data_IF_650090777866
#
_entry.id   IF_650090777866
#
_cell.length_a   1.000
_cell.length_b   1.000
_cell.length_c   1.000
_cell.angle_alpha   90.00
_cell.angle_beta   90.00
_cell.angle_gamma   90.00
#
_symmetry.space_group_name_H-M   'P 1'
#
loop_
_entity.id
_entity.type
_entity.pdbx_description
1 polymer ?
#
# COMPACT_ATOMS: atom_id res chain seq x y z
N UNK A 1 62.40 -4.32 26.89
CA UNK A 1 62.25 -4.44 25.77
C UNK A 1 60.60 -4.80 25.73
N UNK A 2 60.05 -3.81 25.25
CA UNK A 2 58.58 -3.63 24.87
C UNK A 2 57.61 -4.52 23.31
N UNK A 3 56.60 -4.64 23.63
CA UNK A 3 56.31 -5.32 22.52
C UNK A 3 55.16 -4.72 22.09
N UNK A 4 55.60 -4.29 21.10
CA UNK A 4 54.13 -3.64 20.26
C UNK A 4 52.90 -4.01 19.96
N UNK A 5 51.64 -4.12 20.33
CA UNK A 5 50.78 -4.89 19.67
C UNK A 5 50.08 -3.89 18.56
N UNK A 6 50.14 -4.13 17.34
CA UNK A 6 49.72 -3.68 16.39
C UNK A 6 47.85 -3.70 16.43
N UNK A 7 47.43 -2.82 16.45
CA UNK A 7 45.97 -2.93 16.33
C UNK A 7 45.48 -2.79 14.99
N UNK A 8 44.51 -3.96 14.59
CA UNK A 8 44.15 -3.43 12.93
C UNK A 8 42.98 -2.43 12.71
N UNK A 9 43.06 -1.92 12.01
CA UNK A 9 41.94 -1.21 11.24
C UNK A 9 40.52 -1.75 11.09
N UNK A 10 39.74 -0.90 12.01
CA UNK A 10 38.17 -1.27 11.69
C UNK A 10 37.68 -2.21 10.26
N UNK A 11 36.72 -2.71 10.14
CA UNK A 11 36.07 -2.94 8.55
C UNK A 11 35.53 -1.89 8.39
N UNK A 12 35.38 -1.16 7.27
CA UNK A 12 34.69 0.25 6.59
C UNK A 12 33.51 0.00 6.75
N UNK A 13 32.48 0.54 7.16
CA UNK A 13 31.26 0.63 7.03
C UNK A 13 30.71 0.63 5.63
N UNK A 14 30.10 -0.40 5.38
CA UNK A 14 29.48 0.08 3.54
C UNK A 14 28.04 1.14 3.92
N UNK A 15 27.74 1.86 3.14
CA UNK A 15 26.59 2.69 3.25
C UNK A 15 25.47 1.54 3.05
N UNK A 16 24.82 2.42 4.55
CA UNK A 16 23.67 1.44 4.68
C UNK A 16 22.98 2.03 3.09
N UNK A 17 22.30 1.02 2.96
CA UNK A 17 20.86 1.70 1.78
C UNK A 17 19.92 2.39 2.29
N UNK A 18 19.78 3.73 1.48
CA UNK A 18 18.84 4.59 1.44
C UNK A 18 17.35 4.13 1.92
N UNK A 19 16.36 4.62 2.99
CA UNK A 19 15.42 4.05 3.28
C UNK A 19 14.04 4.60 2.63
N UNK A 20 14.29 5.53 1.94
CA UNK A 20 13.52 6.33 1.36
C UNK A 20 12.74 5.42 -0.01
N UNK A 21 13.02 4.38 -0.21
CA UNK A 21 12.44 3.83 -1.42
C UNK A 21 11.61 2.78 -1.14
N UNK A 22 11.42 2.23 0.03
CA UNK A 22 11.08 0.77 0.56
C UNK A 22 9.81 0.57 1.24
N UNK A 23 9.43 2.14 1.79
CA UNK A 23 8.52 1.96 2.99
C UNK A 23 6.74 2.49 2.92
N UNK A 24 7.16 2.33 1.18
CA UNK A 24 5.80 2.83 0.88
C UNK A 24 4.65 1.51 0.94
N UNK A 25 5.73 -0.12 0.79
CA UNK A 25 4.42 -0.88 0.64
C UNK A 25 4.03 -1.61 1.57
N UNK A 26 2.90 -1.59 2.06
CA UNK A 26 2.28 -1.83 3.27
C UNK A 26 0.83 -2.55 2.80
N UNK A 27 0.10 -3.31 3.95
CA UNK A 27 -1.16 -3.96 3.60
C UNK A 27 -2.12 -2.81 4.18
N UNK A 28 -3.70 -1.97 3.43
CA UNK A 28 -3.97 -1.12 3.36
C UNK A 28 -5.34 -2.51 4.14
N UNK A 29 -5.89 -2.26 5.89
CA UNK A 29 -6.86 -2.67 6.12
C UNK A 29 -8.63 -2.74 5.89
N UNK A 30 -9.31 -3.40 5.30
CA UNK A 30 -10.23 -3.12 4.18
C UNK A 30 -11.49 -3.39 5.17
N UNK A 31 -11.67 -3.58 6.11
CA UNK A 31 -12.41 -3.60 7.61
C UNK A 31 -12.30 -4.42 8.40
N UNK A 32 -13.04 -3.81 9.44
CA UNK A 32 -12.10 -4.00 11.17
C UNK A 32 -12.24 -5.16 11.37
N UNK A 33 -10.76 -6.17 11.89
CA UNK A 33 -10.86 -7.29 11.97
C UNK A 33 -10.02 -7.82 13.73
N UNK A 34 -10.46 -8.44 14.36
CA UNK A 34 -11.80 -9.64 13.86
C UNK A 34 -13.07 -8.33 13.95
N UNK A 35 -14.31 -9.08 12.77
CA UNK A 35 -15.54 -8.59 13.44
C UNK A 35 -15.83 -7.87 14.87
N UNK A 36 -16.34 -6.86 14.91
CA UNK A 36 -17.00 -5.76 16.51
C UNK A 36 -17.82 -6.73 17.01
N UNK A 37 -19.11 -7.86 15.95
CA UNK A 37 -19.51 -8.65 16.66
C UNK A 37 -18.90 -9.86 17.43
N UNK A 38 -18.07 -10.01 16.99
CA UNK A 38 -16.94 -11.23 17.55
C UNK A 38 -15.91 -10.55 18.77
N UNK A 39 -15.46 -9.84 18.33
CA UNK A 39 -14.86 -9.25 19.63
C UNK A 39 -14.19 -7.93 19.28
N UNK A 40 -13.66 -7.03 20.68
CA UNK A 40 -12.78 -5.87 19.88
C UNK A 40 -11.80 -5.87 18.64
N UNK A 41 -12.15 -4.79 17.74
CA UNK A 41 -10.92 -5.10 16.33
C UNK A 41 -9.51 -4.99 16.93
N UNK A 42 -8.63 -5.83 16.51
CA UNK A 42 -7.41 -5.26 16.72
C UNK A 42 -6.85 -4.95 15.67
N UNK A 43 -7.44 -5.03 14.62
CA UNK A 43 -6.88 -3.92 13.62
C UNK A 43 -8.24 -3.57 12.78
N UNK A 44 -7.94 -1.96 12.77
CA UNK A 44 -9.23 -1.11 12.32
C UNK A 44 -8.95 -0.54 10.60
N UNK A 45 -9.92 -0.94 10.64
CA UNK A 45 -10.18 -0.26 8.62
C UNK A 45 -9.51 0.89 8.38
N UNK A 46 -8.61 0.89 7.58
CA UNK A 46 -8.11 2.27 7.11
C UNK A 46 -6.60 2.15 7.86
N UNK A 47 -6.07 1.26 8.96
CA UNK A 47 -4.96 0.93 9.31
C UNK A 47 -3.77 0.47 8.52
N UNK A 48 -2.41 0.41 8.54
CA UNK A 48 -1.12 0.40 7.54
C UNK A 48 -0.19 -0.64 8.34
N UNK A 49 -0.55 -1.99 7.80
CA UNK A 49 0.15 -2.93 8.40
C UNK A 49 1.29 -3.50 7.40
N UNK A 50 2.80 -3.60 8.55
CA UNK A 50 3.45 -4.56 7.60
C UNK A 50 3.66 -5.43 7.33
N UNK A 51 4.14 -6.60 6.51
CA UNK A 51 3.87 -7.92 6.33
C UNK A 51 5.10 -8.40 7.03
N UNK A 52 4.88 -9.40 7.92
CA UNK A 52 5.62 -10.55 8.41
C UNK A 52 5.99 -11.81 7.73
N UNK A 53 4.90 -12.13 7.28
CA UNK A 53 4.58 -13.51 6.61
C UNK A 53 3.33 -13.72 5.83
N UNK A 54 3.67 -14.04 4.67
CA UNK A 54 2.52 -14.38 3.62
C UNK A 54 2.12 -16.25 3.96
N UNK A 55 0.92 -16.94 4.24
CA UNK A 55 0.56 -18.06 4.88
C UNK A 55 -0.02 -18.32 3.29
N UNK A 56 -0.15 -17.81 2.38
CA UNK A 56 -1.33 -18.10 1.13
C UNK A 56 -2.74 -18.04 1.61
N UNK A 57 -3.07 -17.42 2.13
CA UNK A 57 -4.77 -17.26 2.62
C UNK A 57 -5.00 -16.20 4.31
N UNK A 58 -3.89 -16.03 4.94
CA UNK A 58 -3.34 -15.64 6.04
C UNK A 58 -2.18 -14.74 6.40
N UNK A 59 -2.44 -13.84 6.57
CA UNK A 59 -1.46 -12.63 6.66
C UNK A 59 -0.62 -12.27 8.46
N UNK A 60 0.43 -12.38 8.51
CA UNK A 60 1.16 -12.46 9.69
C UNK A 60 1.66 -11.22 9.20
N UNK A 61 0.94 -10.01 10.20
CA UNK A 61 1.56 -8.64 10.31
C UNK A 61 1.29 -7.75 11.73
N UNK A 62 2.15 -6.81 11.42
CA UNK A 62 2.37 -6.03 12.49
C UNK A 62 1.76 -4.29 12.41
N UNK A 63 0.84 -3.64 13.32
CA UNK A 63 -0.18 -2.51 12.75
C UNK A 63 1.31 -1.43 13.12
N UNK A 64 1.55 -0.60 12.25
CA UNK A 64 2.47 0.56 12.10
C UNK A 64 2.18 1.48 13.26
N UNK A 65 0.52 1.59 13.49
CA UNK A 65 0.13 2.71 14.66
C UNK A 65 -0.10 2.21 15.91
N UNK A 66 0.28 0.93 16.18
CA UNK A 66 -0.42 -0.03 17.27
C UNK A 66 0.80 -0.55 17.68
N UNK A 67 1.76 -1.07 16.85
CA UNK A 67 2.48 -1.79 17.16
C UNK A 67 2.06 -3.02 17.24
N UNK A 68 0.87 -3.62 17.23
CA UNK A 68 0.36 -4.88 17.56
C UNK A 68 0.75 -6.08 16.40
N UNK A 69 1.34 -6.82 16.80
CA UNK A 69 1.31 -8.08 15.76
C UNK A 69 -0.14 -9.48 15.84
N UNK A 70 -0.58 -9.22 14.99
CA UNK A 70 -1.38 -10.44 14.96
C UNK A 70 -1.57 -11.39 13.15
N UNK A 71 -2.27 -12.07 13.19
CA UNK A 71 -2.86 -13.07 12.18
C UNK A 71 -4.30 -12.00 11.23
N UNK A 72 -4.30 -11.77 9.87
CA UNK A 72 -5.61 -11.21 9.09
C UNK A 72 -5.63 -11.59 7.84
N UNK A 73 -7.08 -11.81 7.71
CA UNK A 73 -7.19 -13.25 6.65
C UNK A 73 -7.18 -11.69 5.17
N UNK A 74 -6.34 -12.35 4.36
CA UNK A 74 -6.11 -11.87 2.98
C UNK A 74 -7.35 -11.20 2.72
N UNK A 75 -8.52 -11.79 2.65
CA UNK A 75 -9.63 -10.47 2.02
C UNK A 75 -9.91 -9.84 2.58
N UNK A 76 -9.35 -9.55 4.09
CA UNK A 76 -9.66 -8.48 4.70
C UNK A 76 -8.68 -7.23 4.52
N UNK A 77 -7.38 -7.12 3.95
CA UNK A 77 -6.47 -6.45 3.09
C UNK A 77 -6.36 -6.19 1.67
N UNK A 78 -6.20 -5.08 1.52
CA UNK A 78 -5.78 -4.58 0.36
C UNK A 78 -3.85 -4.67 0.09
N UNK A 79 -3.16 -5.28 -0.55
CA UNK A 79 -2.03 -4.40 -0.55
C UNK A 79 -1.42 -3.22 -1.32
N UNK A 80 -0.61 -2.18 -0.68
CA UNK A 80 -0.28 -1.72 -1.19
C UNK A 80 1.10 -1.10 -1.54
N UNK A 81 0.92 -0.89 -3.18
CA UNK A 81 2.53 -0.31 -4.07
C UNK A 81 2.48 1.33 -3.79
N UNK A 82 4.09 1.94 -3.73
CA UNK A 82 4.23 2.99 -3.66
C UNK A 82 3.36 3.85 -3.12
N UNK A 83 2.55 3.62 -1.97
CA UNK A 83 1.61 4.11 -1.30
C UNK A 83 0.45 4.49 -1.76
N UNK A 84 -0.19 4.52 -3.38
CA UNK A 84 -1.42 4.47 -3.69
C UNK A 84 -1.96 3.65 -4.71
N UNK A 85 -0.69 2.75 -4.92
CA UNK A 85 -1.39 1.56 -6.17
C UNK A 85 -2.38 0.69 -4.91
N UNK A 86 -3.33 -0.03 -5.20
CA UNK A 86 -4.14 -1.43 -4.31
C UNK A 86 -4.12 -2.45 -5.14
N UNK A 87 -4.02 -3.23 -4.66
CA UNK A 87 -4.18 -4.45 -5.09
C UNK A 87 -5.18 -5.51 -4.34
N UNK A 88 -6.52 -6.16 -4.75
CA UNK A 88 -7.33 -7.06 -3.31
C UNK A 88 -8.35 -5.82 -3.71
N UNK A 89 -8.13 -4.45 -3.80
CA UNK A 89 -9.22 -3.57 -3.41
C UNK A 89 -10.57 -2.74 -4.46
N UNK A 90 -11.86 -3.89 -4.07
CA UNK A 90 -12.71 -3.19 -4.67
C UNK A 90 -13.39 -1.64 -4.71
N UNK A 91 -14.40 -1.67 -5.60
CA UNK A 91 -14.95 -0.36 -5.64
C UNK A 91 -15.74 0.34 -4.26
N UNK A 92 -16.58 -0.56 -3.71
CA UNK A 92 -16.93 -0.25 -2.44
C UNK A 92 -16.01 0.13 -1.28
N UNK A 93 -15.36 -0.79 -0.93
CA UNK A 93 -14.10 -0.91 -0.06
C UNK A 93 -13.23 0.50 -0.58
N UNK A 94 -12.93 0.81 -1.77
CA UNK A 94 -11.99 2.47 -1.81
C UNK A 94 -12.84 3.33 -1.71
N UNK A 95 -14.35 3.79 -1.69
CA UNK A 95 -15.07 4.45 -1.11
C UNK A 95 -15.34 4.56 0.15
N UNK A 96 -15.54 3.27 0.86
CA UNK A 96 -15.30 3.58 2.50
C UNK A 96 -14.05 3.93 2.90
N UNK A 97 -12.53 3.62 2.34
CA UNK A 97 -11.45 4.15 2.70
C UNK A 97 -11.30 5.43 3.11
N UNK A 98 -11.88 6.19 1.78
CA UNK A 98 -11.44 7.39 1.26
C UNK A 98 -12.57 8.14 1.66
N UNK A 99 -13.22 7.74 2.19
CA UNK A 99 -14.55 8.34 3.28
C UNK A 99 -14.16 8.30 4.71
N UNK A 100 -13.45 7.91 5.22
CA UNK A 100 -12.89 7.82 6.42
C UNK A 100 -12.20 9.38 6.72
N UNK A 101 -12.30 9.57 8.43
CA UNK A 101 -12.41 11.20 8.70
C UNK A 101 -10.88 11.77 8.43
N UNK A 102 -9.89 10.86 8.49
CA UNK A 102 -8.66 11.46 8.41
C UNK A 102 -8.06 11.67 7.09
N UNK A 103 -8.92 11.12 6.44
CA UNK A 103 -8.45 11.02 4.82
C UNK A 103 -9.11 13.00 4.34
N UNK A 104 -8.50 13.53 3.59
CA UNK A 104 -8.48 15.03 2.89
C UNK A 104 -8.76 14.87 1.46
N UNK A 105 -9.58 15.83 1.19
CA UNK A 105 -10.30 16.05 -0.24
C UNK A 105 -9.12 16.33 -0.97
N UNK A 106 -9.12 15.38 -2.24
CA UNK A 106 -7.96 15.41 -2.99
C UNK A 106 -7.13 13.66 -2.92
N UNK A 107 -7.29 13.14 -1.69
CA UNK A 107 -6.99 11.94 -1.80
C UNK A 107 -7.34 10.92 -2.42
N UNK A 108 -6.29 10.11 -3.03
CA UNK A 108 -6.67 9.12 -4.19
C UNK A 108 -6.25 8.20 -3.68
N UNK A 109 -6.47 6.86 -4.41
CA UNK A 109 -5.77 5.75 -4.88
C UNK A 109 -6.21 5.07 -6.40
N UNK A 110 -5.06 4.23 -6.95
CA UNK A 110 -5.43 3.43 -8.20
C UNK A 110 -5.40 1.90 -7.74
N UNK A 111 -6.75 1.53 -7.52
CA UNK A 111 -7.00 0.01 -7.61
C UNK A 111 -6.70 -0.51 -9.27
N UNK A 112 -5.89 -1.81 -9.01
CA UNK A 112 -6.51 -3.00 -9.69
C UNK A 112 -7.49 -3.67 -9.84
N UNK A 113 -8.33 -3.51 -11.27
CA UNK A 113 -9.66 -4.65 -11.23
C UNK A 113 -9.34 -6.22 -11.03
N UNK A 114 -9.94 -6.57 -10.02
CA UNK A 114 -10.16 -7.32 -9.36
C UNK A 114 -10.76 -8.95 -10.24
N UNK A 115 -11.32 -8.36 -11.51
CA UNK A 115 -11.93 -9.58 -12.26
C UNK A 115 -10.64 -9.32 -13.49
N UNK A 116 -9.49 -8.34 -14.00
CA UNK A 116 -9.17 -8.38 -15.00
C UNK A 116 -7.71 -7.58 -14.58
N UNK A 117 -6.78 -8.56 -15.07
CA UNK A 117 -5.27 -8.04 -13.79
C UNK A 117 -4.51 -6.65 -15.16
N UNK A 118 -3.82 -5.88 -15.25
CA UNK A 118 -3.68 -4.89 -16.03
C UNK A 118 -4.77 -3.43 -16.31
N UNK A 119 -5.80 -3.63 -15.52
CA UNK A 119 -7.00 -2.33 -15.84
C UNK A 119 -7.06 -1.91 -14.41
N UNK A 120 -6.84 -0.82 -14.16
CA UNK A 120 -7.43 0.50 -13.39
C UNK A 120 -7.72 0.66 -13.26
N UNK A 121 -8.50 1.31 -12.43
CA UNK A 121 -9.12 2.99 -11.63
C UNK A 121 -8.85 3.60 -10.88
N UNK A 122 -8.74 5.14 -11.08
CA UNK A 122 -8.38 6.08 -10.41
C UNK A 122 -9.69 6.54 -9.36
N UNK A 123 -9.43 6.17 -8.08
CA UNK A 123 -10.54 6.30 -7.06
C UNK A 123 -10.28 7.58 -6.31
N UNK A 124 -11.06 9.12 -5.83
CA UNK A 124 -10.56 10.42 -5.53
C UNK A 124 -11.60 11.13 -4.82
N UNK A 125 -11.02 11.20 -4.06
CA UNK A 125 -12.28 11.85 -2.60
C UNK A 125 -12.12 13.04 -2.97
N UNK A 126 -13.80 13.07 -2.98
CA UNK A 126 -14.38 14.56 -3.50
C UNK A 126 -15.06 14.86 -2.00
N UNK A 127 -16.49 15.64 -2.73
CA UNK A 127 -17.78 15.38 -1.96
C UNK A 127 -17.89 14.28 -1.82
N UNK A 128 -18.20 13.45 -3.10
CA UNK A 128 -18.62 12.17 -3.58
C UNK A 128 -16.99 11.59 -4.02
N UNK A 129 -17.27 10.41 -3.32
CA UNK A 129 -15.97 9.60 -4.26
C UNK A 129 -15.89 9.60 -5.82
N UNK A 130 -14.72 9.87 -6.66
CA UNK A 130 -14.97 10.16 -8.40
C UNK A 130 -14.46 9.24 -8.67
N UNK A 131 -14.80 8.12 -9.65
CA UNK A 131 -13.99 7.31 -10.23
C UNK A 131 -13.76 7.42 -11.65
N UNK A 132 -12.52 6.79 -11.81
CA UNK A 132 -12.09 7.20 -13.10
C UNK A 132 -11.49 5.96 -13.89
N UNK A 133 -11.86 5.49 -15.04
CA UNK A 133 -10.66 3.91 -15.42
C UNK A 133 -9.73 4.74 -16.66
N UNK A 134 -8.88 4.05 -16.16
CA UNK A 134 -7.89 4.10 -16.48
C UNK A 134 -7.73 3.28 -17.91
N UNK A 135 -7.36 3.90 -19.13
CA UNK A 135 -7.65 3.17 -20.02
C UNK A 135 -5.77 2.78 -20.36
N UNK A 136 -5.60 1.95 -21.48
CA UNK A 136 -4.31 1.35 -22.18
C UNK A 136 -4.43 1.20 -23.34
N UNK A 137 -3.42 1.72 -23.82
CA UNK A 137 -3.03 1.39 -25.41
C UNK A 137 -2.45 0.69 -25.49
N UNK A 138 -2.27 0.38 -27.07
CA UNK A 138 -1.24 -0.66 -27.96
C UNK A 138 -0.12 -0.92 -27.56
N UNK A 139 0.32 0.69 -27.28
CA UNK A 139 1.73 1.04 -26.95
C UNK A 139 1.64 0.40 -25.46
N UNK A 140 0.92 0.22 -24.60
CA UNK A 140 1.36 0.12 -23.15
C UNK A 140 1.09 1.35 -22.82
N UNK A 141 1.01 2.89 -23.17
CA UNK A 141 0.95 3.97 -22.43
C UNK A 141 -0.55 4.26 -21.78
N UNK A 142 -0.93 4.68 -20.51
CA UNK A 142 -1.65 4.75 -19.94
C UNK A 142 -2.75 6.30 -20.12
N UNK A 143 -3.58 6.65 -19.90
CA UNK A 143 -4.30 7.28 -20.23
C UNK A 143 -5.81 7.25 -19.41
N UNK A 144 -6.45 8.68 -19.21
CA UNK A 144 -7.81 8.95 -18.30
C UNK A 144 -8.55 9.93 -19.51
N UNK A 145 -8.22 10.71 -20.17
CA UNK A 145 -8.20 11.37 -21.11
C UNK A 145 -7.29 11.25 -22.26
N UNK A 146 -7.99 11.27 -23.50
CA UNK A 146 -7.10 10.65 -24.68
C UNK A 146 -6.19 11.69 -25.10
N UNK A 147 -6.55 12.76 -24.27
CA UNK A 147 -5.81 14.37 -25.12
C UNK A 147 -4.22 14.22 -24.29
N UNK A 148 -3.71 13.20 -23.07
CA UNK A 148 -2.60 13.29 -22.08
C UNK A 148 -2.86 11.53 -21.72
N UNK A 149 -1.36 11.29 -22.34
CA UNK A 149 -1.06 9.99 -22.31
C UNK A 149 0.24 9.91 -21.28
N UNK A 150 0.80 8.66 -20.40
CA UNK A 150 1.86 8.06 -19.81
C UNK A 150 2.35 6.65 -19.72
N UNK A 151 3.44 6.92 -19.93
CA UNK A 151 4.69 5.85 -20.20
C UNK A 151 4.16 4.68 -19.18
N UNK A 152 3.67 5.42 -17.50
CA UNK A 152 3.44 3.99 -16.43
C UNK A 152 2.45 4.93 -15.66
N UNK A 153 2.11 3.95 -14.40
CA UNK A 153 1.13 4.63 -13.85
C UNK A 153 1.50 6.02 -12.59
N UNK A 154 2.77 5.90 -12.59
CA UNK A 154 3.70 6.88 -11.98
C UNK A 154 3.65 8.50 -12.71
N UNK A 155 3.85 8.35 -13.47
CA UNK A 155 3.77 9.03 -14.34
C UNK A 155 2.16 10.08 -14.37
N UNK A 156 1.37 8.99 -14.18
CA UNK A 156 0.48 9.50 -14.47
C UNK A 156 -0.25 10.15 -12.78
N UNK A 157 0.07 10.01 -12.00
CA UNK A 157 0.37 10.48 -10.80
C UNK A 157 0.86 11.89 -10.28
N UNK A 158 2.25 12.11 -11.39
CA UNK A 158 3.41 13.01 -10.93
C UNK A 158 2.86 14.20 -12.32
#
# INVERSE_FOLDING_TARGET
>A
MGNSMKSAPAPAERPLPNPEGLDSDFLAVLSDYPSPDISPPIFRRGEKLRVISDEGGWWKAISLSTGRESYIPGICVARVYHGWLFEGLGRDKAEELLQLPDTKVGSFMIRESETKKGFYSLSVRHRQVKHYRIFRLPNNWYYISPRLTFQCLEDLVN
#
